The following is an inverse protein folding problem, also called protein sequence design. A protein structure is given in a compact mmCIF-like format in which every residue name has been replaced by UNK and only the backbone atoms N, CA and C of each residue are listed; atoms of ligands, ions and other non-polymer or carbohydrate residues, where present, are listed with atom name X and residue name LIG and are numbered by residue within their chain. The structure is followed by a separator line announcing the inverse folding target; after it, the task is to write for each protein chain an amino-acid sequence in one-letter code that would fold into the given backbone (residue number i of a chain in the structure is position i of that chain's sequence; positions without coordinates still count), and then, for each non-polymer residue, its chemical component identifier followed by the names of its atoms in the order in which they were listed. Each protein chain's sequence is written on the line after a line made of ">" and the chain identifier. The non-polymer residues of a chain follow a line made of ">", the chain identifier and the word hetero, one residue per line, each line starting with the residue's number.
data_IF_748873035734
#
_entry.id   IF_748873035734
#
_cell.length_a   1.000
_cell.length_b   1.000
_cell.length_c   1.000
_cell.angle_alpha   90.00
_cell.angle_beta   90.00
_cell.angle_gamma   90.00
#
_symmetry.space_group_name_H-M   'P 1'
#
loop_
_entity.id
_entity.type
_entity.pdbx_description
1 polymer ?
#
# COMPACT_ATOMS: atom_id res chain seq x y z
N UNK A 1 -1.82 50.37 -4.60
CA UNK A 1 -1.05 49.00 -3.96
C UNK A 1 -1.72 47.95 -4.19
N UNK A 2 -3.03 47.34 -3.28
CA UNK A 2 -3.22 46.33 -3.66
C UNK A 2 -3.16 45.12 -4.43
N UNK A 3 -3.56 45.86 -6.13
CA UNK A 3 -3.36 45.26 -7.20
C UNK A 3 -1.89 45.17 -7.31
N UNK A 4 -1.08 45.27 -7.29
CA UNK A 4 0.65 44.90 -7.28
C UNK A 4 1.27 44.27 -6.18
N UNK A 5 0.46 43.96 -5.15
CA UNK A 5 0.57 43.25 -4.14
C UNK A 5 0.61 41.89 -4.25
N UNK A 6 -1.27 42.05 -5.14
CA UNK A 6 -1.63 40.69 -5.22
C UNK A 6 -1.26 40.18 -6.71
N UNK A 7 -0.20 41.16 -7.51
CA UNK A 7 0.55 40.09 -8.50
C UNK A 7 1.73 39.81 -7.86
N UNK A 8 2.48 40.26 -6.97
CA UNK A 8 3.41 40.04 -6.30
C UNK A 8 3.30 38.22 -5.62
N UNK A 9 2.46 38.54 -4.99
CA UNK A 9 2.03 37.17 -4.66
C UNK A 9 1.45 35.87 -5.21
N UNK A 10 0.61 36.25 -6.46
CA UNK A 10 0.44 35.15 -7.60
C UNK A 10 2.02 34.47 -8.31
N UNK A 11 2.49 35.62 -8.36
CA UNK A 11 4.15 35.55 -8.86
C UNK A 11 4.52 34.31 -7.88
N UNK A 12 4.91 34.65 -6.65
CA UNK A 12 5.16 33.75 -5.24
C UNK A 12 5.18 32.25 -5.52
N UNK A 13 3.30 32.41 -5.28
CA UNK A 13 2.74 31.45 -4.93
C UNK A 13 3.45 30.24 -6.43
N UNK A 14 3.20 30.70 -7.55
CA UNK A 14 3.33 30.03 -8.92
C UNK A 14 4.88 29.57 -9.06
N UNK A 15 5.85 30.59 -8.38
CA UNK A 15 7.29 29.89 -8.67
C UNK A 15 7.14 28.88 -7.47
N UNK A 16 6.65 28.74 -6.34
CA UNK A 16 6.47 28.11 -5.29
C UNK A 16 6.20 26.65 -5.68
N UNK A 17 4.62 26.58 -6.41
CA UNK A 17 4.65 25.10 -7.24
C UNK A 17 5.34 24.49 -7.87
N UNK A 18 6.63 25.58 -9.06
CA UNK A 18 7.10 24.93 -9.18
C UNK A 18 8.97 24.09 -8.49
N UNK A 19 8.67 24.55 -7.41
CA UNK A 19 9.40 24.01 -6.42
C UNK A 19 9.02 22.47 -6.61
N UNK A 20 10.20 21.65 -6.48
CA UNK A 20 9.93 19.91 -6.33
C UNK A 20 9.46 19.81 -4.81
N UNK A 21 8.16 19.59 -5.21
CA UNK A 21 7.88 19.14 -3.77
C UNK A 21 8.52 18.08 -3.24
N UNK A 22 8.90 17.93 -1.95
CA UNK A 22 9.96 16.63 -1.22
C UNK A 22 9.11 15.81 -1.33
N UNK A 23 9.38 14.92 -2.75
CA UNK A 23 8.72 13.44 -2.91
C UNK A 23 9.70 12.88 -2.06
N UNK A 24 9.91 12.53 -0.86
CA UNK A 24 10.67 11.80 0.19
C UNK A 24 10.58 10.04 -0.07
N UNK A 25 11.37 9.16 -0.79
CA UNK A 25 11.23 7.63 -0.95
C UNK A 25 11.64 7.53 0.81
N UNK A 26 10.80 6.81 1.28
CA UNK A 26 10.99 6.04 2.20
C UNK A 26 12.34 5.71 2.50
N UNK A 27 12.83 5.97 3.54
CA UNK A 27 14.17 6.18 4.41
C UNK A 27 14.09 4.30 4.95
N UNK A 28 13.31 3.66 4.62
CA UNK A 28 13.39 1.94 5.25
C UNK A 28 11.80 1.30 4.53
N UNK A 29 12.46 -0.21 4.52
CA UNK A 29 12.08 -1.02 3.42
C UNK A 29 10.50 -1.05 5.02
N UNK A 30 10.77 -0.54 6.03
CA UNK A 30 9.38 -0.94 6.82
C UNK A 30 8.53 0.50 6.81
N UNK A 31 9.11 1.81 6.71
CA UNK A 31 8.81 3.18 6.58
C UNK A 31 8.06 3.16 5.03
N UNK A 32 8.43 2.25 3.95
CA UNK A 32 7.80 1.51 2.77
C UNK A 32 6.67 0.92 2.26
N UNK A 33 6.64 -0.29 3.27
CA UNK A 33 5.85 -1.02 3.30
C UNK A 33 4.88 -1.36 4.04
N UNK A 34 5.10 -0.04 5.08
CA UNK A 34 4.05 -0.25 6.11
C UNK A 34 4.33 -1.27 7.11
N UNK A 35 4.16 -1.70 8.21
CA UNK A 35 4.11 -2.82 9.58
C UNK A 35 2.63 -3.28 9.04
N UNK A 36 2.75 -4.83 8.46
CA UNK A 36 1.75 -5.18 7.59
C UNK A 36 1.26 -6.47 8.97
N UNK A 37 0.50 -6.15 9.87
CA UNK A 37 -0.17 -6.97 10.80
C UNK A 37 -0.28 -8.24 10.18
N UNK A 38 -0.09 -9.37 10.30
CA UNK A 38 -0.46 -10.62 9.74
C UNK A 38 -0.95 -11.14 10.81
N UNK A 39 -2.82 -11.44 10.69
CA UNK A 39 -3.29 -12.23 11.16
C UNK A 39 -3.64 -13.21 11.17
N UNK A 40 -3.81 -14.36 12.15
CA UNK A 40 -3.86 -15.56 11.85
C UNK A 40 -5.47 -15.90 11.93
N UNK A 41 -5.73 -16.30 10.84
CA UNK A 41 -7.15 -16.78 10.43
C UNK A 41 -8.37 -17.59 11.49
N UNK A 42 -8.70 -17.31 12.60
CA UNK A 42 -9.59 -17.85 13.51
C UNK A 42 -11.00 -18.17 12.32
N UNK A 43 -10.90 -17.50 10.91
CA UNK A 43 -12.07 -17.55 10.25
C UNK A 43 -12.30 -18.73 9.11
N UNK A 44 -12.90 -19.21 8.82
CA UNK A 44 -12.57 -19.71 7.25
C UNK A 44 -12.77 -19.34 6.59
N UNK A 45 -12.16 -19.39 4.95
CA UNK A 45 -12.44 -18.52 3.27
C UNK A 45 -12.32 -19.97 3.00
N UNK A 46 -13.95 -19.75 2.50
CA UNK A 46 -14.72 -20.57 1.29
C UNK A 46 -13.93 -20.67 -0.12
N UNK A 47 -13.12 -21.80 -0.59
CA UNK A 47 -12.78 -21.45 -2.40
C UNK A 47 -13.45 -22.67 -3.27
N UNK A 48 -12.78 -22.01 -4.25
CA UNK A 48 -13.58 -23.14 -5.45
C UNK A 48 -12.22 -23.79 -5.69
N UNK A 49 -12.39 -25.35 -5.56
CA UNK A 49 -11.09 -26.19 -5.31
C UNK A 49 -11.09 -26.25 -7.23
N UNK A 50 -10.01 -26.46 -7.97
CA UNK A 50 -9.96 -26.92 -9.56
C UNK A 50 -10.96 -27.92 -10.06
N UNK A 51 -11.52 -28.45 -9.09
CA UNK A 51 -12.42 -29.65 -9.34
C UNK A 51 -14.22 -29.24 -9.33
N UNK A 52 -14.17 -27.76 -9.22
CA UNK A 52 -15.91 -27.20 -8.86
C UNK A 52 -15.60 -27.34 -7.39
N UNK A 53 -15.41 -27.84 -6.53
CA UNK A 53 -15.43 -28.18 -5.03
C UNK A 53 -15.49 -27.12 -4.44
N UNK A 54 -16.91 -26.42 -3.46
CA UNK A 54 -16.58 -25.64 -2.34
C UNK A 54 -16.18 -26.65 -1.55
N UNK A 55 -14.61 -26.08 -0.75
CA UNK A 55 -13.42 -25.62 0.34
C UNK A 55 -13.79 -25.15 1.32
N UNK A 56 -13.55 -25.38 2.54
CA UNK A 56 -12.81 -23.98 3.51
C UNK A 56 -11.40 -24.27 3.73
N UNK A 57 -10.87 -23.24 4.48
CA UNK A 57 -9.64 -23.25 5.36
C UNK A 57 -9.24 -22.24 5.99
N UNK A 58 -8.82 -22.90 6.87
CA UNK A 58 -7.92 -21.14 7.93
C UNK A 58 -6.86 -21.24 6.99
N UNK A 59 -6.42 -19.73 7.29
CA UNK A 59 -5.36 -19.41 6.58
C UNK A 59 -5.12 -17.65 7.43
N UNK A 60 -4.01 -17.31 6.90
CA UNK A 60 -2.93 -16.29 7.32
C UNK A 60 -3.40 -15.44 6.36
N UNK A 61 -3.87 -14.25 6.83
CA UNK A 61 -3.59 -13.00 5.80
C UNK A 61 -3.31 -11.82 6.35
N UNK A 62 -3.34 -10.27 5.40
CA UNK A 62 -2.81 -9.22 5.78
C UNK A 62 -4.16 -8.22 5.19
N UNK A 63 -4.02 -7.03 6.04
CA UNK A 63 -4.94 -6.07 4.97
C UNK A 63 -4.15 -4.96 4.20
N UNK A 64 -4.83 -4.72 3.33
CA UNK A 64 -3.92 -3.49 2.75
C UNK A 64 -5.36 -2.18 2.22
N UNK A 65 -4.98 -1.36 2.48
CA UNK A 65 -5.53 -0.37 1.53
C UNK A 65 -5.13 0.01 -0.31
N UNK A 66 -6.46 -0.09 -0.93
CA UNK A 66 -6.81 -0.25 -2.13
C UNK A 66 -6.90 1.07 -2.82
N UNK A 67 -6.14 0.97 -3.84
CA UNK A 67 -6.46 2.36 -4.68
C UNK A 67 -7.83 3.66 -4.54
N UNK A 68 -9.00 2.77 -4.10
CA UNK A 68 -9.87 3.34 -3.97
C UNK A 68 -10.27 3.80 -2.69
N UNK A 69 -9.09 3.59 -1.94
CA UNK A 69 -9.85 3.74 -0.23
C UNK A 69 -10.11 2.70 0.47
N UNK A 70 -10.65 1.50 -0.03
CA UNK A 70 -11.04 0.67 0.08
C UNK A 70 -9.93 -0.65 1.51
N UNK A 71 -10.45 -0.98 2.23
CA UNK A 71 -9.79 -1.78 2.96
C UNK A 71 -9.76 -3.44 2.43
N UNK A 72 -9.01 -3.89 1.81
CA UNK A 72 -8.68 -5.05 1.08
C UNK A 72 -7.79 -6.18 1.88
N UNK A 73 -8.08 -7.49 1.80
CA UNK A 73 -7.41 -8.55 2.27
C UNK A 73 -6.77 -9.76 1.03
N UNK A 74 -5.49 -10.17 1.45
CA UNK A 74 -4.57 -10.68 1.06
C UNK A 74 -4.44 -12.10 1.40
N UNK A 75 -4.47 -13.39 1.28
CA UNK A 75 -3.62 -14.56 1.85
C UNK A 75 -2.13 -14.05 1.64
N UNK A 76 -1.64 -14.39 3.67
CA UNK A 76 -0.16 -14.46 3.46
C UNK A 76 0.52 -15.97 3.65
N UNK A 77 1.59 -16.36 3.00
CA UNK A 77 1.96 -17.32 2.42
C UNK A 77 3.47 -17.18 2.93
N UNK A 78 3.93 -18.24 3.56
CA UNK A 78 5.61 -18.08 4.18
C UNK A 78 6.01 -19.15 2.86
N UNK A 79 7.20 -18.06 1.93
CA UNK A 79 8.02 -18.51 0.75
C UNK A 79 9.18 -18.75 1.45
N UNK A 80 9.72 -20.19 1.64
CA UNK A 80 10.82 -20.10 2.21
C UNK A 80 11.52 -20.25 0.86
N UNK A 81 12.28 -19.14 0.54
CA UNK A 81 13.08 -18.97 -0.95
C UNK A 81 14.58 -20.42 -0.08
N UNK A 82 14.08 -21.17 -0.70
CA UNK A 82 15.19 -22.52 -0.98
C UNK A 82 16.26 -21.97 -1.78
N UNK A 83 17.30 -21.36 -1.73
CA UNK A 83 18.19 -21.23 -2.39
C UNK A 83 18.82 -22.46 -3.46
N UNK A 84 18.01 -22.37 -4.83
CA UNK A 84 18.36 -23.36 -5.53
C UNK A 84 19.49 -22.45 -5.70
N UNK A 85 20.76 -22.92 -5.44
CA UNK A 85 22.16 -23.06 -5.89
C UNK A 85 22.56 -23.79 -6.50
N UNK A 86 22.94 -23.67 -7.79
CA UNK A 86 23.50 -25.02 -8.70
C UNK A 86 25.04 -24.90 -8.34
#
# INVERSE_FOLDING_TARGET
>A
MKRRLLSLFLAFVTILSLLPTAAFAASSEEDALGEVDIYNGDYELGYLAINGAVKKQKYTYFLYESNDGSTKESPAYCVNPVRLVP
#
